data_IF_320011330611
#
_entry.id   IF_320011330611
#
_cell.length_a   1.000
_cell.length_b   1.000
_cell.length_c   1.000
_cell.angle_alpha   90.00
_cell.angle_beta   90.00
_cell.angle_gamma   90.00
#
_symmetry.space_group_name_H-M   'P 1'
#
loop_
_entity.id
_entity.type
_entity.pdbx_description
1 polymer ?
#
# COMPACT_ATOMS: atom_id res chain seq x y z
N UNK A 1 9.40 -62.56 4.36
CA UNK A 1 9.73 -62.72 3.09
C UNK A 1 10.45 -61.43 2.00
N UNK A 2 11.37 -61.02 2.03
CA UNK A 2 12.16 -59.96 1.34
C UNK A 2 12.39 -60.12 0.01
N UNK A 3 12.04 -58.77 -0.95
CA UNK A 3 13.11 -58.76 -2.15
C UNK A 3 13.21 -57.27 -2.58
N UNK A 4 13.97 -56.71 -2.51
CA UNK A 4 15.49 -56.09 -3.26
C UNK A 4 14.95 -55.05 -4.35
N UNK A 5 15.22 -53.95 -4.39
CA UNK A 5 16.58 -53.41 -5.17
C UNK A 5 16.44 -53.20 -6.72
N UNK A 6 16.28 -52.08 -7.00
CA UNK A 6 17.25 -51.43 -8.10
C UNK A 6 16.70 -49.67 -8.34
N UNK A 7 18.21 -49.11 -7.98
CA UNK A 7 18.31 -47.78 -9.16
C UNK A 7 19.57 -47.69 -10.10
N UNK A 8 19.91 -47.03 -10.95
CA UNK A 8 20.56 -46.36 -11.19
C UNK A 8 20.61 -45.33 -12.10
N UNK A 9 21.22 -44.18 -11.33
CA UNK A 9 22.43 -43.29 -12.28
C UNK A 9 21.95 -42.47 -13.65
N UNK A 10 21.92 -40.95 -13.42
CA UNK A 10 22.91 -39.90 -13.82
C UNK A 10 23.64 -39.97 -15.54
N UNK A 11 23.37 -38.92 -16.39
CA UNK A 11 24.26 -38.51 -16.64
C UNK A 11 24.17 -37.02 -17.15
N UNK A 12 24.79 -35.81 -17.30
CA UNK A 12 25.55 -35.03 -17.76
C UNK A 12 26.47 -35.07 -19.02
N UNK A 13 26.61 -33.99 -19.80
CA UNK A 13 27.19 -33.54 -20.20
C UNK A 13 27.12 -32.01 -20.51
N UNK A 14 27.99 -30.90 -20.82
CA UNK A 14 28.81 -30.18 -21.59
C UNK A 14 28.27 -28.49 -21.78
N UNK A 15 28.91 -27.41 -21.26
CA UNK A 15 29.34 -26.78 -21.88
C UNK A 15 28.60 -25.61 -23.33
N UNK A 16 28.55 -24.46 -23.18
CA UNK A 16 29.27 -23.46 -23.82
C UNK A 16 28.96 -22.05 -23.45
N UNK A 17 29.65 -21.51 -22.81
CA UNK A 17 30.10 -20.02 -22.33
C UNK A 17 30.19 -18.77 -24.05
N UNK A 18 29.70 -17.55 -23.43
CA UNK A 18 30.05 -16.38 -24.89
C UNK A 18 29.46 -15.13 -24.12
N UNK A 19 29.68 -14.64 -23.94
CA UNK A 19 30.71 -13.15 -23.58
C UNK A 19 29.41 -11.85 -24.31
N UNK A 20 29.46 -11.11 -23.89
CA UNK A 20 28.97 -9.70 -23.75
C UNK A 20 30.04 -9.25 -25.11
N UNK A 21 29.30 -8.42 -25.93
CA UNK A 21 30.14 -7.79 -27.02
C UNK A 21 29.58 -6.99 -27.47
N UNK A 22 29.80 -5.34 -27.53
CA UNK A 22 29.41 -4.47 -27.77
C UNK A 22 29.67 -3.92 -28.91
N UNK A 23 28.90 -3.50 -29.81
CA UNK A 23 29.64 -2.75 -31.44
C UNK A 23 28.57 -1.91 -31.39
N UNK A 24 28.98 -0.83 -32.09
CA UNK A 24 28.53 0.27 -32.85
C UNK A 24 27.28 -0.26 -34.07
N UNK A 25 26.40 0.84 -34.13
CA UNK A 25 25.39 0.13 -35.29
C UNK A 25 23.47 1.54 -35.19
N UNK A 26 24.09 2.46 -35.70
CA UNK A 26 23.00 3.61 -36.05
C UNK A 26 21.60 2.76 -36.43
N UNK A 27 20.70 2.78 -35.92
CA UNK A 27 19.40 2.66 -36.14
C UNK A 27 18.69 3.60 -37.05
N UNK A 28 18.35 3.56 -38.34
CA UNK A 28 18.07 3.88 -39.43
C UNK A 28 16.42 3.67 -39.64
N UNK A 29 15.68 4.30 -38.52
CA UNK A 29 14.09 4.36 -38.78
C UNK A 29 13.81 5.10 -40.45
N UNK A 30 13.47 4.35 -41.40
CA UNK A 30 12.18 4.26 -42.24
C UNK A 30 11.01 4.80 -42.19
N UNK A 31 10.35 5.42 -41.92
CA UNK A 31 8.94 6.09 -42.05
C UNK A 31 9.10 7.10 -43.30
N UNK A 32 8.13 6.45 -44.15
CA UNK A 32 7.69 7.22 -45.76
C UNK A 32 6.57 8.42 -45.23
N UNK A 33 6.57 9.55 -46.01
CA UNK A 33 6.48 10.44 -45.82
C UNK A 33 4.58 10.71 -46.10
N UNK A 34 3.61 11.59 -45.46
CA UNK A 34 2.29 12.44 -46.01
C UNK A 34 2.39 13.75 -45.10
N UNK A 35 1.90 14.58 -45.72
CA UNK A 35 2.56 15.90 -45.47
C UNK A 35 1.18 16.25 -44.95
N UNK A 36 1.41 17.90 -44.03
CA UNK A 36 1.01 19.29 -44.18
C UNK A 36 1.85 20.01 -43.37
N UNK A 37 1.83 21.06 -43.90
CA UNK A 37 2.72 22.16 -43.40
C UNK A 37 1.81 23.34 -42.24
N UNK A 38 2.18 23.76 -41.29
CA UNK A 38 2.22 25.47 -40.53
C UNK A 38 3.48 25.46 -39.91
N UNK A 39 3.91 26.59 -40.04
CA UNK A 39 4.87 26.98 -39.66
C UNK A 39 4.61 27.91 -38.65
N UNK A 40 5.20 27.92 -37.18
CA UNK A 40 5.02 28.87 -36.46
C UNK A 40 6.40 28.87 -35.92
N UNK A 41 6.57 30.40 -36.79
CA UNK A 41 8.03 30.94 -35.98
C UNK A 41 7.24 32.02 -34.60
N UNK A 42 7.27 31.21 -33.58
CA UNK A 42 7.43 31.49 -32.58
C UNK A 42 8.89 32.39 -31.96
N UNK A 43 9.05 33.65 -32.36
CA UNK A 43 10.36 34.41 -31.75
C UNK A 43 10.15 34.57 -30.40
N UNK A 44 11.42 33.95 -29.62
CA UNK A 44 11.46 34.23 -28.22
C UNK A 44 12.96 35.24 -28.39
N UNK A 45 12.89 36.29 -27.29
CA UNK A 45 14.00 36.40 -26.96
C UNK A 45 14.88 35.77 -26.46
N UNK A 46 15.90 35.39 -26.52
CA UNK A 46 17.36 35.10 -25.71
C UNK A 46 17.15 35.53 -24.46
N UNK A 47 16.26 35.53 -23.20
CA UNK A 47 17.06 35.51 -22.19
C UNK A 47 18.31 34.83 -21.73
N UNK A 48 19.75 35.49 -21.73
CA UNK A 48 20.64 35.60 -21.64
C UNK A 48 20.64 35.24 -19.72
N UNK A 49 20.01 34.56 -18.77
CA UNK A 49 20.35 34.43 -17.82
C UNK A 49 21.43 33.63 -17.41
N UNK A 50 22.90 34.96 -17.16
CA UNK A 50 23.62 34.62 -16.08
C UNK A 50 23.25 34.37 -14.69
N UNK A 51 23.46 32.99 -14.28
CA UNK A 51 23.15 32.44 -13.09
C UNK A 51 24.39 32.34 -12.48
N UNK A 52 25.17 33.09 -11.79
CA UNK A 52 26.95 33.47 -10.85
C UNK A 52 26.43 31.81 -10.00
N UNK A 53 27.54 31.01 -10.92
CA UNK A 53 27.74 29.67 -9.92
C UNK A 53 28.24 30.29 -8.46
N UNK A 54 27.78 30.67 -7.36
CA UNK A 54 28.04 30.52 -6.23
C UNK A 54 26.73 30.02 -5.31
N UNK A 55 26.45 29.19 -5.46
CA UNK A 55 25.68 28.10 -3.95
C UNK A 55 25.80 27.44 -3.13
N UNK A 56 26.83 26.95 -2.36
CA UNK A 56 26.97 25.84 -1.61
C UNK A 56 26.39 24.34 -2.09
N UNK A 57 27.60 23.67 -2.28
CA UNK A 57 27.00 22.22 -2.79
C UNK A 57 26.72 21.25 -1.66
N UNK A 58 26.20 21.70 -0.54
CA UNK A 58 26.06 21.54 0.45
C UNK A 58 24.21 21.44 1.09
N UNK A 59 23.36 21.83 -0.20
CA UNK A 59 21.69 21.51 -0.19
C UNK A 59 21.67 19.68 -0.04
N UNK A 60 22.11 19.41 0.97
CA UNK A 60 21.62 17.56 0.73
C UNK A 60 20.49 17.50 0.29
N UNK A 61 20.01 16.39 -0.46
CA UNK A 61 18.96 16.12 -0.64
C UNK A 61 17.37 15.87 0.09
N UNK A 62 17.06 16.65 0.03
CA UNK A 62 16.17 17.06 1.09
C UNK A 62 14.94 16.93 0.16
N UNK A 63 13.88 15.83 0.45
CA UNK A 63 12.66 16.20 -0.31
C UNK A 63 12.02 17.39 -0.24
N UNK A 64 10.84 17.47 -0.53
CA UNK A 64 9.76 18.55 0.03
C UNK A 64 8.94 17.66 1.31
N UNK A 65 8.70 16.59 1.50
CA UNK A 65 8.27 15.75 2.37
C UNK A 65 9.34 15.80 3.74
N UNK A 66 10.70 15.71 3.06
CA UNK A 66 11.42 15.88 4.40
C UNK A 66 11.72 17.44 5.07
N UNK A 67 11.03 18.15 4.66
CA UNK A 67 11.14 19.56 4.77
C UNK A 67 9.49 19.77 5.81
N UNK A 68 8.84 19.02 5.32
CA UNK A 68 7.51 18.95 6.36
C UNK A 68 7.23 17.61 7.51
N UNK A 69 8.39 17.21 7.13
CA UNK A 69 8.62 15.95 8.44
C UNK A 69 9.01 16.69 9.69
N UNK A 70 9.75 18.04 9.16
CA UNK A 70 10.46 18.38 10.77
C UNK A 70 9.29 19.20 11.40
N UNK A 71 8.42 19.70 10.95
CA UNK A 71 6.91 20.09 11.38
C UNK A 71 5.53 19.41 11.99
N UNK A 72 5.77 18.25 11.09
CA UNK A 72 4.43 17.68 11.21
C UNK A 72 4.74 15.68 11.18
N UNK A 73 4.33 15.18 12.16
CA UNK A 73 4.16 13.92 11.55
C UNK A 73 3.21 13.21 10.19
N UNK A 74 4.21 12.36 9.75
CA UNK A 74 3.93 11.77 8.58
C UNK A 74 3.25 10.67 8.81
N UNK A 75 1.97 11.10 8.41
CA UNK A 75 0.87 9.61 8.53
C UNK A 75 0.22 9.00 6.94
N UNK A 76 0.57 8.07 6.36
CA UNK A 76 -0.01 7.58 4.80
C UNK A 76 -1.32 7.23 5.23
N UNK A 77 -2.01 7.60 3.74
CA UNK A 77 -3.77 6.78 4.34
C UNK A 77 -4.06 6.26 2.84
N UNK A 78 -2.77 5.63 2.11
CA UNK A 78 -3.49 5.17 0.99
C UNK A 78 -3.01 3.75 0.83
N UNK A 79 -3.48 3.13 -0.15
CA UNK A 79 -3.79 1.67 -0.20
C UNK A 79 -1.93 0.98 -1.30
N UNK A 80 -1.10 2.15 -1.54
CA UNK A 80 -0.05 1.75 -2.75
C UNK A 80 1.11 2.18 -1.67
N UNK A 81 0.79 1.93 -0.53
CA UNK A 81 2.27 2.21 -0.04
C UNK A 81 2.70 0.94 0.97
N UNK A 82 3.91 0.66 -0.38
CA UNK A 82 4.31 -1.07 -0.07
C UNK A 82 5.76 -1.03 0.38
N UNK A 83 6.13 0.59 0.17
CA UNK A 83 7.74 0.89 0.45
C UNK A 83 7.60 1.49 1.83
N UNK A 84 7.62 0.45 3.07
CA UNK A 84 7.61 1.04 4.09
C UNK A 84 8.82 1.26 4.59
N UNK A 85 10.04 0.83 3.96
CA UNK A 85 11.60 0.61 4.53
C UNK A 85 12.01 2.59 4.26
N UNK A 86 10.94 3.28 2.54
CA UNK A 86 11.89 4.46 2.08
C UNK A 86 11.18 5.32 2.95
N UNK A 87 9.95 5.37 3.12
CA UNK A 87 8.63 6.12 3.93
C UNK A 87 8.14 5.40 5.51
N UNK A 88 9.19 5.12 6.22
CA UNK A 88 8.51 4.54 8.03
C UNK A 88 7.38 5.41 8.58
N UNK A 89 6.96 4.93 8.70
CA UNK A 89 4.84 5.93 8.95
C UNK A 89 5.27 6.06 10.35
N UNK A 90 5.07 6.91 10.85
CA UNK A 90 5.04 7.19 12.19
C UNK A 90 3.52 6.88 12.87
N UNK A 91 2.66 6.83 12.21
CA UNK A 91 1.39 6.02 12.39
C UNK A 91 0.71 6.06 11.23
N UNK A 92 -0.71 4.83 11.15
CA UNK A 92 -1.07 4.22 10.21
C UNK A 92 -3.12 4.54 10.66
N UNK A 93 -3.66 4.85 9.38
CA UNK A 93 -5.32 4.74 8.75
C UNK A 93 -5.89 3.23 8.66
N UNK A 94 -6.89 2.84 8.87
CA UNK A 94 -7.57 2.00 8.30
C UNK A 94 -8.81 2.72 7.96
N UNK A 95 -9.54 2.21 7.00
CA UNK A 95 -10.74 2.68 6.68
C UNK A 95 -11.40 1.75 5.75
N UNK A 96 -12.67 1.88 5.25
CA UNK A 96 -13.11 0.67 3.98
C UNK A 96 -12.80 1.32 2.77
N UNK A 97 -12.43 2.34 2.69
CA UNK A 97 -11.64 2.33 1.40
C UNK A 97 -10.87 1.85 1.26
N UNK A 98 -9.71 1.79 2.17
CA UNK A 98 -8.65 0.95 2.13
C UNK A 98 -8.55 0.09 1.76
N UNK A 99 -10.12 -0.90 2.80
CA UNK A 99 -10.11 -2.34 2.20
C UNK A 99 -10.85 -2.39 1.22
N UNK A 100 -11.50 -1.51 0.56
CA UNK A 100 -11.75 -2.12 -1.35
C UNK A 100 -10.82 -1.83 -2.11
N UNK A 101 -9.36 -0.87 -1.40
CA UNK A 101 -8.04 -0.90 -2.41
C UNK A 101 -7.35 -2.08 -2.68
N UNK A 102 -6.83 -2.39 -1.17
CA UNK A 102 -6.32 -3.84 -0.35
C UNK A 102 -7.13 -4.92 -1.37
N UNK A 103 -8.78 -5.31 -1.71
CA UNK A 103 -9.72 -5.41 -2.69
C UNK A 103 -9.08 -5.77 -3.91
N UNK A 104 -8.34 -4.79 -4.72
CA UNK A 104 -8.54 -4.55 -5.85
C UNK A 104 -7.09 -4.91 -6.45
N UNK A 105 -6.16 -4.62 -5.53
CA UNK A 105 -4.99 -5.42 -5.45
C UNK A 105 -4.41 -7.07 -5.52
N UNK A 106 -4.16 -7.84 -6.13
CA UNK A 106 -3.68 -9.39 -5.91
C UNK A 106 -2.63 -9.31 -5.06
N UNK A 107 -1.49 -7.98 -5.28
CA UNK A 107 0.33 -8.54 -4.68
C UNK A 107 0.68 -8.03 -3.35
N UNK A 108 -0.83 -6.99 -3.12
CA UNK A 108 -0.91 -6.40 -1.53
C UNK A 108 -0.58 -7.53 -0.57
N UNK A 109 1.12 -6.91 0.41
CA UNK A 109 1.06 -7.40 1.79
C UNK A 109 -0.42 -7.85 2.99
N UNK A 110 -1.19 -7.20 2.70
CA UNK A 110 -2.47 -6.56 3.04
C UNK A 110 -3.21 -7.65 2.70
N UNK A 111 -3.20 -8.36 1.69
CA UNK A 111 -4.84 -9.56 1.26
C UNK A 111 -5.12 -10.26 1.88
N UNK A 112 -3.90 -11.40 2.63
CA UNK A 112 -4.36 -12.21 3.73
C UNK A 112 -4.78 -11.93 4.92
N UNK A 113 -5.00 -10.69 5.17
CA UNK A 113 -5.37 -10.01 6.33
C UNK A 113 -7.27 -10.12 6.00
N UNK A 114 -7.82 -9.83 4.78
CA UNK A 114 -8.78 -9.64 4.20
C UNK A 114 -9.55 -10.97 4.13
N UNK A 115 -8.70 -11.94 3.64
CA UNK A 115 -8.63 -13.59 3.23
C UNK A 115 -9.20 -14.72 4.46
N UNK A 116 -8.11 -14.02 5.97
CA UNK A 116 -8.65 -14.54 6.88
C UNK A 116 -10.05 -14.10 7.54
N UNK A 117 -10.13 -12.80 7.12
CA UNK A 117 -11.71 -12.36 7.64
C UNK A 117 -12.53 -13.12 7.51
N UNK A 118 -12.28 -13.20 6.01
CA UNK A 118 -13.59 -14.08 4.98
C UNK A 118 -13.70 -15.21 5.39
N UNK A 119 -12.41 -16.18 5.94
CA UNK A 119 -12.58 -17.10 6.51
C UNK A 119 -13.06 -17.91 7.94
N UNK A 120 -14.06 -16.45 8.44
CA UNK A 120 -14.17 -16.81 9.77
C UNK A 120 -15.29 -17.58 9.80
N UNK A 121 -15.65 -18.67 10.31
CA UNK A 121 -16.61 -19.51 11.03
C UNK A 121 -17.50 -18.89 11.56
N UNK A 122 -17.04 -17.85 12.51
CA UNK A 122 -18.50 -17.03 13.40
C UNK A 122 -18.90 -16.46 12.40
N UNK A 123 -18.47 -15.64 11.89
CA UNK A 123 -19.46 -14.31 10.96
C UNK A 123 -19.96 -15.80 9.98
N UNK A 124 -19.28 -16.57 9.51
CA UNK A 124 -20.47 -17.18 8.16
C UNK A 124 -21.39 -17.98 9.12
N UNK A 125 -21.37 -18.17 10.20
CA UNK A 125 -22.48 -18.88 10.93
C UNK A 125 -23.78 -18.02 10.89
N UNK A 126 -23.66 -16.77 11.30
CA UNK A 126 -24.86 -15.70 11.16
C UNK A 126 -25.87 -15.74 9.95
N UNK A 127 -26.81 -16.40 10.29
CA UNK A 127 -27.92 -16.04 9.41
C UNK A 127 -28.28 -15.09 8.24
N UNK A 128 -28.56 -13.92 9.03
CA UNK A 128 -28.57 -12.20 8.65
C UNK A 128 -27.71 -11.65 7.80
N UNK A 129 -27.80 -11.89 6.55
CA UNK A 129 -27.30 -11.51 5.29
C UNK A 129 -26.08 -9.68 6.00
N UNK A 130 -26.79 -8.53 6.15
CA UNK A 130 -26.51 -7.95 6.66
C UNK A 130 -25.31 -7.40 8.24
N UNK A 131 -26.25 -8.71 9.04
CA UNK A 131 -25.04 -9.15 10.14
C UNK A 131 -23.74 -9.77 9.85
N UNK A 132 -23.95 -10.56 8.84
CA UNK A 132 -22.88 -11.87 8.54
C UNK A 132 -21.65 -10.60 7.92
N UNK A 133 -22.36 -9.71 6.86
CA UNK A 133 -21.39 -9.22 6.07
C UNK A 133 -20.62 -7.75 6.86
N UNK A 134 -21.13 -7.14 7.43
CA UNK A 134 -20.79 -6.37 8.98
C UNK A 134 -19.69 -6.82 9.70
N UNK A 135 -19.41 -8.86 10.28
CA UNK A 135 -19.00 -9.12 11.24
C UNK A 135 -17.66 -9.18 10.61
N UNK A 136 -17.48 -9.55 9.09
CA UNK A 136 -16.49 -9.72 7.68
C UNK A 136 -15.80 -8.39 8.02
N UNK A 137 -16.62 -7.49 7.37
CA UNK A 137 -15.80 -5.80 7.46
C UNK A 137 -15.38 -5.81 9.00
N UNK A 138 -15.80 -5.71 10.10
CA UNK A 138 -15.15 -5.10 10.90
C UNK A 138 -14.07 -6.26 11.25
N UNK A 139 -13.99 -7.34 10.98
CA UNK A 139 -12.92 -8.48 10.82
C UNK A 139 -11.87 -7.97 10.00
N UNK A 140 -11.98 -7.61 8.94
CA UNK A 140 -11.09 -7.44 7.68
C UNK A 140 -10.36 -5.91 8.64
N UNK A 141 -11.11 -5.08 8.71
CA UNK A 141 -10.90 -3.82 9.10
C UNK A 141 -9.73 -3.87 10.65
N UNK A 142 -9.89 -5.12 11.55
CA UNK A 142 -8.70 -5.29 12.64
C UNK A 142 -7.66 -6.00 12.17
N UNK A 143 -8.40 -7.00 11.25
CA UNK A 143 -6.59 -7.59 10.54
C UNK A 143 -5.59 -6.67 10.12
N UNK A 144 -6.27 -6.59 9.07
CA UNK A 144 -5.41 -5.04 8.47
C UNK A 144 -4.52 -3.74 9.37
N UNK A 145 -5.64 -3.48 10.53
CA UNK A 145 -4.67 -2.60 11.48
C UNK A 145 -4.13 -3.32 12.41
N UNK A 146 -4.30 -4.81 12.26
CA UNK A 146 -3.28 -5.61 13.43
C UNK A 146 -2.33 -5.68 12.19
N UNK A 147 -1.87 -5.95 11.41
CA UNK A 147 -0.55 -5.78 10.70
C UNK A 147 0.00 -4.43 10.25
N UNK A 148 -0.71 -3.43 10.14
CA UNK A 148 -0.53 -1.81 10.19
C UNK A 148 0.40 -1.67 11.58
N UNK A 149 -0.47 -2.48 12.55
CA UNK A 149 0.22 -1.70 13.80
C UNK A 149 1.46 -2.53 14.20
N UNK A 150 1.93 -3.30 13.50
CA UNK A 150 3.19 -3.59 13.73
C UNK A 150 4.30 -3.61 12.67
N UNK A 151 3.80 -1.99 11.76
CA UNK A 151 4.97 -1.56 11.14
C UNK A 151 5.53 0.00 11.70
N UNK A 152 3.86 0.48 12.34
CA UNK A 152 4.41 1.47 13.02
C UNK A 152 4.51 2.08 14.11
N UNK A 153 5.40 2.86 14.70
CA UNK A 153 5.68 2.32 16.48
C UNK A 153 4.68 3.81 16.97
N UNK A 154 4.16 4.58 16.17
CA UNK A 154 3.08 5.03 17.05
C UNK A 154 1.49 4.28 16.94
N UNK A 155 0.16 5.01 16.71
CA UNK A 155 -1.15 4.41 16.46
C UNK A 155 -1.74 3.96 15.42
N UNK A 156 -2.80 2.72 15.22
CA UNK A 156 -3.47 2.44 14.39
C UNK A 156 -4.69 3.28 14.58
N UNK A 157 -5.30 4.49 13.29
CA UNK A 157 -7.11 4.80 13.41
C UNK A 157 -7.73 3.83 12.23
N UNK A 158 -8.86 3.47 13.53
CA UNK A 158 -9.59 2.44 12.41
C UNK A 158 -11.21 3.21 12.05
N UNK A 159 -11.44 3.17 11.55
CA UNK A 159 -12.96 3.94 11.20
C UNK A 159 -14.37 3.39 11.25
N UNK A 160 -15.14 3.88 12.32
CA UNK A 160 -16.17 3.60 12.52
C UNK A 160 -17.17 3.97 11.48
N UNK A 161 -17.69 3.16 11.21
CA UNK A 161 -19.43 2.44 10.17
C UNK A 161 -19.79 3.78 10.16
N UNK A 162 -19.77 4.78 8.78
CA UNK A 162 -20.05 6.05 8.69
C UNK A 162 -21.72 6.44 8.83
N UNK A 163 -22.57 4.80 8.72
CA UNK A 163 -23.77 4.63 8.70
C UNK A 163 -24.29 5.55 10.46
N UNK A 164 -23.34 5.02 10.93
CA UNK A 164 -23.56 5.39 12.30
C UNK A 164 -23.66 6.82 12.92
N UNK A 165 -23.41 7.76 11.78
CA UNK A 165 -22.97 9.04 12.37
C UNK A 165 -23.99 9.56 13.28
N UNK A 166 -25.44 9.34 13.31
CA UNK A 166 -26.21 9.90 13.97
C UNK A 166 -26.58 8.87 15.15
N UNK A 167 -26.13 7.95 15.14
CA UNK A 167 -26.21 7.20 16.21
C UNK A 167 -25.72 6.99 17.37
N UNK A 168 -25.31 8.04 18.30
CA UNK A 168 -24.11 7.68 18.86
C UNK A 168 -24.11 6.86 20.37
N UNK A 169 -25.25 5.91 20.43
CA UNK A 169 -25.01 4.64 21.46
C UNK A 169 -24.37 3.39 20.30
N UNK A 170 -24.94 3.32 18.85
CA UNK A 170 -24.45 2.93 17.54
C UNK A 170 -23.07 3.06 17.23
N UNK A 171 -22.35 4.16 18.07
CA UNK A 171 -20.45 4.63 17.83
C UNK A 171 -20.21 3.94 18.64
N UNK A 172 -20.78 4.06 20.00
CA UNK A 172 -19.94 3.12 21.26
C UNK A 172 -20.28 2.20 21.20
N UNK A 173 -21.28 1.36 20.87
CA UNK A 173 -21.36 0.09 20.61
C UNK A 173 -20.78 -0.69 19.65
N UNK A 174 -20.32 -0.16 18.67
CA UNK A 174 -19.06 -0.27 17.55
C UNK A 174 -17.61 -0.19 17.95
N UNK A 175 -17.26 0.95 18.90
CA UNK A 175 -16.27 1.17 19.05
C UNK A 175 -16.15 -0.21 20.35
N UNK A 176 -16.60 -0.29 21.01
CA UNK A 176 -16.53 -2.00 22.13
C UNK A 176 -16.26 -2.98 21.00
N UNK A 177 -17.14 -3.14 20.50
CA UNK A 177 -17.11 -4.36 19.06
C UNK A 177 -15.45 -4.58 18.59
N UNK A 178 -15.16 -3.00 18.23
CA UNK A 178 -13.92 -2.96 17.28
C UNK A 178 -12.87 -3.53 18.64
N UNK A 179 -12.81 -2.98 19.57
CA UNK A 179 -11.83 -3.30 20.66
C UNK A 179 -11.84 -4.69 21.28
N UNK A 180 -12.97 -4.99 21.29
CA UNK A 180 -12.38 -6.58 21.58
C UNK A 180 -12.38 -7.21 20.65
N UNK A 181 -12.67 -6.72 19.23
CA UNK A 181 -11.87 -7.69 17.93
C UNK A 181 -10.08 -7.48 18.08
N UNK A 182 -9.95 -6.10 18.12
CA UNK A 182 -8.37 -5.92 18.61
C UNK A 182 -8.12 -7.01 19.49
N UNK A 183 -8.58 -7.08 20.31
CA UNK A 183 -7.92 -7.54 21.88
C UNK A 183 -7.68 -8.94 21.53
N UNK A 184 -8.69 -10.11 20.72
CA UNK A 184 -8.84 -11.07 20.01
C UNK A 184 -6.89 -11.55 19.48
N UNK A 185 -6.51 -10.16 18.45
CA UNK A 185 -5.87 -10.36 17.43
C UNK A 185 -4.33 -9.36 18.53
N UNK A 186 -4.62 -9.62 19.77
CA UNK A 186 -3.38 -9.24 20.78
C UNK A 186 -2.85 -7.63 20.60
N UNK A 187 -3.86 -6.53 19.97
CA UNK A 187 -2.82 -5.55 20.06
C UNK A 187 -3.58 -4.23 21.07
N UNK A 188 -2.70 -3.94 21.89
CA UNK A 188 -2.95 -3.24 22.46
C UNK A 188 -3.27 -1.92 22.51
N UNK A 189 -4.23 -1.67 23.82
CA UNK A 189 -5.79 -0.44 23.73
C UNK A 189 -4.49 0.68 23.25
N UNK A 190 -3.50 1.08 23.61
CA UNK A 190 -2.82 2.35 23.97
C UNK A 190 -2.20 2.46 22.63
N UNK A 191 -2.45 1.30 21.38
CA UNK A 191 -1.88 1.83 19.85
C UNK A 191 -2.75 1.95 19.28
N UNK A 192 -4.30 1.78 19.57
CA UNK A 192 -5.66 2.07 18.53
C UNK A 192 -6.03 3.42 19.22
N UNK A 193 -6.73 3.87 17.96
CA UNK A 193 -7.46 5.63 17.78
C UNK A 193 -8.65 4.88 17.25
N UNK A 194 -9.89 5.08 17.60
CA UNK A 194 -11.17 5.37 16.75
C UNK A 194 -11.48 6.25 16.17
N UNK A 195 -11.53 6.07 14.82
CA UNK A 195 -12.16 7.52 14.16
C UNK A 195 -13.79 7.80 14.15
N UNK A 196 -14.35 8.53 14.42
CA UNK A 196 -15.66 8.92 14.62
C UNK A 196 -16.56 9.47 13.19
N UNK A 197 -16.96 8.66 12.86
CA UNK A 197 -18.04 9.97 11.47
C UNK A 197 -18.49 10.72 12.09
N UNK A 198 -18.66 11.89 11.29
CA UNK A 198 -19.06 12.59 11.48
C UNK A 198 -20.35 12.91 10.56
N UNK A 199 -21.45 13.89 11.33
CA UNK A 199 -23.11 13.30 10.59
C UNK A 199 -22.88 14.24 9.57
N UNK A 200 -23.38 14.06 8.49
CA UNK A 200 -23.16 15.12 7.21
C UNK A 200 -24.49 16.54 8.24
N UNK A 201 -23.95 18.12 6.98
CA UNK A 201 -24.78 18.98 7.38
C UNK A 201 -26.22 18.50 6.38
#
# INVERSE_FOLDING_TARGET
MPLTLRSPTLSTPLSSSSLLSLRDGKLKLLARSTTSKLDFRCRLPLLRIRAVANSSLDAGLRTELDSVSIFSEIVPDTVIFDDFEKFPPTAATVSPSLLLGICGLPDTVFRNAVDMALADSGCSALENSEVRLSCFVNKALVNVGCDLAKFVPGRVSTEVDARLAYDTHGIIRKVHELLRLYGEVNVPPEKLLFKIPRPGK
#
